data_IF_205205005239
#
_entry.id   IF_205205005239
#
_cell.length_a   1.000
_cell.length_b   1.000
_cell.length_c   1.000
_cell.angle_alpha   90.00
_cell.angle_beta   90.00
_cell.angle_gamma   90.00
#
_symmetry.space_group_name_H-M   'P 1'
#
loop_
_entity.id
_entity.type
_entity.pdbx_description
1 polymer ?
#
# COMPACT_ATOMS: atom_id res chain seq x y z
N UNK A 1 -18.06 -3.19 19.11
CA UNK A 1 -17.65 -3.72 17.93
C UNK A 1 -16.94 -2.75 16.86
N UNK A 2 -15.79 -2.62 16.67
CA UNK A 2 -15.15 -1.63 15.93
C UNK A 2 -15.55 -2.06 14.45
N UNK A 3 -15.01 -1.33 13.58
CA UNK A 3 -14.90 -1.22 12.36
C UNK A 3 -14.01 -0.61 11.56
N UNK A 4 -12.78 -1.61 10.84
CA UNK A 4 -11.91 -1.27 10.12
C UNK A 4 -12.18 -0.75 8.87
N UNK A 5 -10.99 0.14 8.15
CA UNK A 5 -11.12 0.62 7.12
C UNK A 5 -9.36 0.31 6.74
N UNK A 6 -9.71 -0.87 5.20
CA UNK A 6 -7.86 -0.68 4.72
C UNK A 6 -8.16 -0.92 3.50
N UNK A 7 -7.08 0.10 3.09
CA UNK A 7 -6.73 1.21 2.03
C UNK A 7 -5.40 0.08 1.41
N UNK A 8 -5.84 -0.78 0.07
CA UNK A 8 -5.07 -1.78 -0.18
C UNK A 8 -4.11 -1.52 -1.55
N UNK A 9 -2.54 -1.46 -2.05
CA UNK A 9 -2.52 -1.43 -3.37
C UNK A 9 -1.52 -2.23 -3.39
N UNK A 10 -1.47 -2.17 -4.92
CA UNK A 10 -0.58 -3.38 -5.40
C UNK A 10 0.97 -2.97 -5.79
N UNK A 11 1.96 -3.94 -5.93
CA UNK A 11 3.40 -3.80 -6.72
C UNK A 11 3.95 -5.00 -7.27
N UNK A 12 5.02 -5.12 -7.73
CA UNK A 12 5.70 -6.16 -8.06
C UNK A 12 5.94 -6.03 -9.78
N UNK A 13 6.54 -7.18 -10.27
CA UNK A 13 6.57 -7.29 -11.68
C UNK A 13 6.83 -8.35 -11.98
N UNK A 14 6.17 -9.18 -13.10
CA UNK A 14 6.58 -10.45 -13.67
C UNK A 14 8.21 -10.53 -14.24
N UNK A 15 9.08 -9.21 -14.08
CA UNK A 15 10.44 -9.77 -14.77
C UNK A 15 10.99 -9.99 -13.23
N UNK A 16 10.37 -9.48 -12.36
CA UNK A 16 11.07 -9.73 -10.72
C UNK A 16 10.90 -11.23 -10.44
N UNK A 17 9.01 -11.38 -10.70
CA UNK A 17 8.94 -12.29 -9.93
C UNK A 17 8.09 -12.46 -8.56
N UNK A 18 8.04 -10.91 -8.70
CA UNK A 18 7.64 -10.91 -7.00
C UNK A 18 6.00 -10.16 -7.43
N UNK A 19 5.23 -10.47 -6.65
CA UNK A 19 4.19 -9.71 -6.54
C UNK A 19 3.75 -9.67 -4.79
N UNK A 20 3.67 -7.94 -5.08
CA UNK A 20 3.19 -7.82 -3.76
C UNK A 20 1.94 -7.04 -2.96
N UNK A 21 1.67 -6.85 -2.09
CA UNK A 21 0.10 -6.17 -1.56
C UNK A 21 0.30 -5.51 -0.86
N UNK A 22 0.27 -3.86 -0.39
CA UNK A 22 0.73 -3.39 0.58
C UNK A 22 -0.75 -2.74 1.11
N UNK A 23 -0.24 -2.15 2.17
CA UNK A 23 -1.66 -1.76 2.82
C UNK A 23 -1.34 -0.35 4.01
N UNK A 24 -2.47 0.65 4.24
CA UNK A 24 -2.97 0.81 5.51
C UNK A 24 -4.01 0.66 6.37
N UNK A 25 -4.44 0.46 7.44
CA UNK A 25 -5.44 0.15 8.27
C UNK A 25 -5.68 0.94 9.31
N UNK A 26 -6.82 1.31 10.11
CA UNK A 26 -7.39 1.90 10.51
C UNK A 26 -8.59 1.54 11.10
N UNK A 27 -8.94 2.09 12.09
CA UNK A 27 -10.15 2.32 12.61
C UNK A 27 -11.26 3.66 12.15
N UNK A 28 -12.52 3.09 12.27
CA UNK A 28 -13.34 4.38 11.48
C UNK A 28 -12.97 5.71 12.27
N UNK A 29 -13.07 5.81 13.78
CA UNK A 29 -12.81 6.68 14.72
C UNK A 29 -11.63 7.89 14.45
N UNK A 30 -10.42 7.08 14.10
CA UNK A 30 -9.48 7.10 13.50
C UNK A 30 -9.09 8.13 12.31
N UNK A 31 -10.46 8.22 11.41
CA UNK A 31 -9.85 8.08 10.27
C UNK A 31 -9.96 9.65 9.75
N UNK A 32 -10.72 10.54 10.39
CA UNK A 32 -10.39 12.37 10.29
C UNK A 32 -8.96 12.88 10.81
N UNK A 33 -8.67 11.72 12.18
CA UNK A 33 -7.43 12.17 12.37
C UNK A 33 -6.36 11.95 11.82
N UNK A 34 -6.42 10.52 11.53
CA UNK A 34 -5.18 10.05 10.23
C UNK A 34 -5.26 11.01 9.02
N UNK A 35 -6.21 11.12 8.52
CA UNK A 35 -6.00 11.79 7.42
C UNK A 35 -5.87 13.26 7.29
N UNK A 36 -6.25 13.89 8.29
CA UNK A 36 -5.89 15.46 8.27
C UNK A 36 -4.21 15.77 8.62
N UNK A 37 -3.49 14.39 9.72
CA UNK A 37 -2.18 14.59 9.59
C UNK A 37 -1.46 14.44 8.03
N UNK A 38 -1.98 13.57 7.56
CA UNK A 38 -1.73 13.24 6.24
C UNK A 38 -1.78 14.42 5.10
N UNK A 39 -2.97 15.02 5.44
CA UNK A 39 -3.05 16.64 4.78
C UNK A 39 -2.09 17.91 5.07
N UNK A 40 -1.85 17.87 6.60
CA UNK A 40 -0.96 18.44 6.96
C UNK A 40 0.70 18.55 6.32
N UNK A 41 0.56 17.10 6.05
CA UNK A 41 1.84 17.37 5.41
C UNK A 41 1.86 17.64 4.13
N UNK A 42 0.93 17.19 3.54
CA UNK A 42 0.68 17.88 1.99
C UNK A 42 0.52 19.01 2.12
N UNK A 43 0.12 19.95 2.68
CA UNK A 43 0.35 21.11 3.53
C UNK A 43 1.69 21.60 3.04
N UNK A 44 2.19 21.14 3.92
CA UNK A 44 4.19 21.22 4.59
C UNK A 44 4.69 21.30 3.11
N UNK A 45 4.27 20.42 2.21
CA UNK A 45 5.36 19.67 0.92
C UNK A 45 4.81 21.73 -0.22
N UNK A 46 3.66 21.64 0.03
CA UNK A 46 3.24 22.69 -0.82
C UNK A 46 3.90 24.45 -0.31
N UNK A 47 3.63 24.64 0.68
CA UNK A 47 4.62 25.25 1.62
C UNK A 47 6.20 25.57 1.22
N UNK A 48 6.56 24.58 1.48
CA UNK A 48 8.28 24.41 1.31
C UNK A 48 8.81 23.94 -0.43
N UNK A 49 8.27 23.54 -1.37
CA UNK A 49 9.08 23.15 -1.88
C UNK A 49 7.59 23.34 -3.41
N UNK A 50 6.30 24.19 -2.91
CA UNK A 50 5.69 23.95 -3.85
C UNK A 50 4.38 23.04 -4.63
N UNK A 51 4.38 21.50 -4.31
CA UNK A 51 4.00 20.23 -4.79
C UNK A 51 2.73 20.69 -4.09
N UNK A 52 1.42 20.94 -5.28
CA UNK A 52 0.28 20.85 -4.94
C UNK A 52 -0.32 19.37 -3.71
N UNK A 53 -1.49 19.64 -3.11
CA UNK A 53 -2.43 18.63 -2.32
C UNK A 53 -2.46 17.44 -3.22
N UNK A 54 -3.03 18.05 -4.31
CA UNK A 54 -4.24 17.35 -5.33
C UNK A 54 -3.19 16.85 -6.95
N UNK A 55 -1.42 16.96 -6.68
CA UNK A 55 -0.43 16.44 -6.82
C UNK A 55 -0.39 14.88 -6.71
N UNK A 56 -0.62 13.69 -7.58
CA UNK A 56 -0.50 12.64 -7.40
C UNK A 56 0.75 11.98 -6.75
N UNK A 57 0.93 11.75 -5.74
CA UNK A 57 2.43 11.17 -4.94
C UNK A 57 2.53 9.26 -5.80
N UNK A 58 1.81 9.18 -6.56
CA UNK A 58 1.64 7.75 -7.36
C UNK A 58 3.68 7.32 -7.10
N UNK A 59 4.29 6.63 -6.38
CA UNK A 59 5.58 5.99 -5.86
C UNK A 59 6.46 5.79 -7.19
N UNK A 60 5.63 4.90 -8.24
CA UNK A 60 7.02 4.40 -9.45
C UNK A 60 6.91 5.43 -10.50
N UNK A 61 5.69 6.43 -10.32
CA UNK A 61 6.11 7.78 -11.36
C UNK A 61 6.79 8.80 -10.89
N UNK A 62 6.70 9.26 -9.36
CA UNK A 62 7.01 10.25 -8.67
C UNK A 62 8.66 10.12 -8.49
N UNK A 63 9.26 8.82 -7.86
CA UNK A 63 10.52 8.50 -7.84
C UNK A 63 11.37 8.43 -8.89
N UNK A 64 10.30 8.09 -9.86
CA UNK A 64 10.84 7.82 -11.06
C UNK A 64 11.22 9.18 -11.92
N UNK A 65 10.72 10.21 -11.19
CA UNK A 65 11.21 11.79 -12.18
C UNK A 65 10.13 11.79 -12.97
N UNK A 66 8.75 11.11 -13.28
CA UNK A 66 7.99 11.66 -13.86
C UNK A 66 7.12 13.17 -13.53
N UNK A 67 6.87 13.92 -14.16
CA UNK A 67 6.15 14.81 -14.01
C UNK A 67 6.93 16.21 -13.37
N UNK A 68 6.49 17.26 -13.30
CA UNK A 68 6.44 18.21 -12.81
C UNK A 68 5.77 18.70 -12.31
N UNK A 69 5.68 18.65 -10.87
CA UNK A 69 4.52 18.68 -9.63
C UNK A 69 5.16 20.46 -8.82
N UNK A 70 6.29 21.02 -9.04
CA UNK A 70 6.71 22.79 -8.75
C UNK A 70 6.68 22.91 -10.04
N UNK A 71 7.01 23.03 -11.39
CA UNK A 71 6.90 23.73 -12.37
C UNK A 71 8.67 24.09 -12.29
N UNK A 72 9.53 23.60 -11.34
CA UNK A 72 10.68 24.54 -11.29
C UNK A 72 11.98 23.71 -11.07
N UNK A 73 13.13 24.29 -11.40
CA UNK A 73 14.28 23.34 -11.79
C UNK A 73 14.66 22.07 -10.53
N UNK A 74 13.92 22.10 -9.47
CA UNK A 74 13.88 21.02 -8.27
C UNK A 74 13.17 19.64 -9.01
N UNK A 75 12.49 20.11 -9.89
CA UNK A 75 11.67 18.64 -10.87
C UNK A 75 13.06 18.05 -11.18
N UNK A 76 14.02 18.41 -11.97
CA UNK A 76 15.11 18.06 -12.82
C UNK A 76 15.87 17.16 -11.85
N UNK A 77 15.90 16.95 -10.33
CA UNK A 77 16.31 16.32 -9.47
C UNK A 77 15.92 15.16 -8.94
N UNK A 78 15.97 14.13 -9.34
CA UNK A 78 15.82 12.69 -8.80
C UNK A 78 15.71 12.27 -7.05
N UNK A 79 17.20 13.08 -6.97
CA UNK A 79 16.97 12.82 -5.13
C UNK A 79 16.31 14.05 -4.41
N UNK A 80 15.77 14.66 -5.22
CA UNK A 80 14.52 15.59 -3.91
C UNK A 80 13.30 14.82 -3.84
N UNK A 81 12.29 14.19 -4.97
CA UNK A 81 11.76 13.23 -4.73
C UNK A 81 11.90 11.91 -3.66
N UNK A 82 13.37 11.12 -3.98
CA UNK A 82 13.60 10.73 -2.93
C UNK A 82 13.32 11.07 -1.94
N UNK A 83 14.10 12.39 -1.18
CA UNK A 83 13.66 12.87 0.13
C UNK A 83 12.45 13.01 0.25
N UNK A 84 11.18 13.65 -0.34
CA UNK A 84 9.87 13.93 0.00
C UNK A 84 9.18 11.89 -0.27
N UNK A 85 9.41 11.32 -0.41
CA UNK A 85 8.95 9.87 -0.68
C UNK A 85 9.45 9.56 1.21
N UNK A 86 10.61 9.78 1.66
CA UNK A 86 11.50 9.33 2.55
C UNK A 86 11.12 10.50 4.11
N UNK A 87 10.17 11.17 3.47
CA UNK A 87 9.43 11.80 4.50
C UNK A 87 7.70 11.36 4.81
N UNK A 88 6.70 11.02 3.47
CA UNK A 88 6.06 10.74 3.28
C UNK A 88 5.73 9.21 4.50
N UNK A 89 6.82 8.18 3.98
CA UNK A 89 7.14 7.06 4.73
C UNK A 89 7.09 7.37 6.17
N UNK A 90 8.14 8.10 6.37
CA UNK A 90 8.03 8.52 8.21
C UNK A 90 6.47 9.20 8.71
N UNK A 91 6.40 10.07 7.86
CA UNK A 91 4.82 10.39 8.08
C UNK A 91 3.48 9.34 8.39
N UNK A 92 3.55 8.20 7.61
CA UNK A 92 2.82 6.91 7.57
C UNK A 92 3.17 6.19 8.75
N UNK A 93 4.17 6.59 9.25
CA UNK A 93 5.13 5.53 10.60
C UNK A 93 4.79 5.78 11.15
N UNK A 94 4.20 7.25 12.01
CA UNK A 94 4.09 8.32 12.91
C UNK A 94 2.66 8.79 13.23
N UNK A 95 1.99 8.48 12.11
CA UNK A 95 0.26 8.80 11.96
C UNK A 95 -0.43 7.99 13.43
N UNK A 96 -1.02 8.88 14.60
CA UNK A 96 -1.61 7.73 15.56
C UNK A 96 -2.70 7.43 15.16
N UNK A 97 -3.05 6.27 15.46
CA UNK A 97 -4.31 5.34 14.62
C UNK A 97 -4.12 4.63 13.39
N UNK A 98 -3.00 5.24 12.59
CA UNK A 98 -2.76 4.24 11.26
C UNK A 98 -1.93 3.34 11.58
N UNK A 99 -1.80 1.97 11.14
CA UNK A 99 -1.02 0.84 10.97
C UNK A 99 -0.89 0.51 9.52
N UNK A 100 0.33 -0.23 9.31
CA UNK A 100 0.74 -0.58 7.55
C UNK A 100 1.34 -1.62 7.69
N UNK A 101 0.67 -2.36 6.55
CA UNK A 101 1.62 -3.69 6.11
C UNK A 101 1.64 -4.34 4.57
N UNK A 102 2.52 -4.95 4.58
CA UNK A 102 3.01 -5.63 3.26
C UNK A 102 2.88 -6.95 3.32
N UNK A 103 2.45 -7.64 2.16
CA UNK A 103 2.21 -9.14 2.11
C UNK A 103 2.77 -9.13 0.40
N UNK A 104 3.83 -10.52 0.27
CA UNK A 104 4.20 -10.81 -1.14
C UNK A 104 4.00 -12.28 -1.27
N UNK A 105 4.00 -12.53 -2.57
CA UNK A 105 4.44 -13.88 -3.27
C UNK A 105 5.28 -13.78 -4.23
N UNK A 106 6.33 -14.37 -4.18
CA UNK A 106 7.32 -15.23 -5.59
C UNK A 106 6.32 -16.08 -6.38
N UNK A 107 6.67 -16.03 -7.62
CA UNK A 107 6.01 -16.33 -9.27
C UNK A 107 7.17 -17.59 -8.86
N UNK A 108 6.51 -18.76 -8.63
CA UNK A 108 7.58 -20.05 -9.19
C UNK A 108 7.56 -20.24 -10.46
N UNK A 109 8.52 -20.50 -10.88
CA UNK A 109 9.01 -21.14 -12.20
C UNK A 109 7.94 -21.62 -12.90
N UNK A 110 7.39 -21.25 -14.09
CA UNK A 110 6.57 -21.96 -15.29
C UNK A 110 4.85 -21.69 -14.59
N UNK A 111 4.62 -20.65 -13.53
CA UNK A 111 3.51 -20.50 -13.31
C UNK A 111 3.72 -18.22 -13.80
N UNK A 112 2.53 -18.21 -14.13
CA UNK A 112 2.16 -16.85 -14.78
C UNK A 112 1.93 -16.09 -13.51
N UNK A 113 2.85 -15.33 -13.95
CA UNK A 113 3.09 -13.98 -12.80
C UNK A 113 1.53 -13.30 -12.34
N UNK A 114 0.56 -13.06 -13.18
CA UNK A 114 -1.03 -12.86 -12.82
C UNK A 114 -1.48 -13.94 -11.72
N UNK A 115 -1.32 -14.92 -12.32
CA UNK A 115 -1.68 -16.20 -11.36
C UNK A 115 -1.41 -16.23 -9.87
N UNK A 116 0.10 -15.87 -9.37
CA UNK A 116 0.51 -15.38 -8.36
C UNK A 116 0.12 -14.15 -7.57
N UNK A 117 0.18 -13.22 -8.61
CA UNK A 117 -0.49 -12.07 -8.17
C UNK A 117 -2.02 -12.38 -7.34
N UNK A 118 -2.78 -13.09 -8.16
CA UNK A 118 -4.23 -13.41 -7.50
C UNK A 118 -4.26 -13.93 -6.22
N UNK A 119 -3.38 -15.26 -6.18
CA UNK A 119 -3.60 -16.07 -5.20
C UNK A 119 -2.61 -15.17 -4.06
N UNK A 120 -1.92 -14.19 -4.06
CA UNK A 120 -1.57 -13.19 -3.04
C UNK A 120 -2.62 -12.62 -2.32
N UNK A 121 -3.27 -12.29 -3.52
CA UNK A 121 -4.88 -11.34 -2.82
C UNK A 121 -5.77 -12.04 -2.35
N UNK A 122 -6.01 -13.81 -2.94
CA UNK A 122 -6.59 -14.51 -2.28
C UNK A 122 -6.33 -15.02 -0.40
N UNK A 123 -5.18 -14.73 -0.43
CA UNK A 123 -4.66 -14.91 0.77
C UNK A 123 -4.49 -14.23 1.43
N UNK A 124 -4.32 -12.79 1.02
CA UNK A 124 -4.28 -11.33 1.92
C UNK A 124 -6.23 -11.06 2.71
N UNK A 125 -6.98 -11.67 1.52
CA UNK A 125 -7.96 -11.32 2.15
C UNK A 125 -8.93 -12.30 3.33
N UNK A 126 -8.32 -13.83 3.21
CA UNK A 126 -8.27 -14.81 4.19
C UNK A 126 -7.62 -14.42 5.53
N UNK A 127 -6.56 -13.94 5.62
CA UNK A 127 -5.76 -13.31 6.71
C UNK A 127 -6.32 -12.61 7.72
N UNK A 128 -6.96 -11.40 6.58
CA UNK A 128 -7.07 -10.01 6.82
C UNK A 128 -8.79 -10.56 7.96
N UNK A 129 -9.69 -11.05 6.79
CA UNK A 129 -10.92 -12.27 7.32
C UNK A 129 -10.91 -12.43 8.99
N UNK A 130 -9.62 -13.65 8.83
CA UNK A 130 -9.46 -13.70 9.88
C UNK A 130 -8.67 -13.07 11.06
N UNK A 131 -8.21 -12.19 10.80
CA UNK A 131 -7.83 -11.13 12.13
C UNK A 131 -9.13 -10.58 12.64
N UNK A 132 -9.67 -9.92 11.64
CA UNK A 132 -10.43 -9.19 12.03
C UNK A 132 -12.23 -10.10 13.23
N UNK A 133 -12.35 -11.46 12.72
CA UNK A 133 -12.80 -12.38 13.30
C UNK A 133 -12.45 -12.64 14.82
N UNK A 134 -11.08 -13.16 14.64
CA UNK A 134 -10.67 -12.79 15.94
C UNK A 134 -10.71 -11.73 17.49
N UNK A 135 -10.62 -10.64 16.33
CA UNK A 135 -10.41 -9.71 17.66
C UNK A 135 -12.31 -8.45 17.56
N UNK A 136 -13.25 -9.59 16.85
CA UNK A 136 -14.30 -9.48 16.72
C UNK A 136 -15.17 -7.96 16.07
N UNK A 137 -14.25 -7.68 14.66
CA UNK A 137 -14.08 -6.44 14.07
C UNK A 137 -14.96 -6.59 12.98
N UNK A 138 -15.55 -5.54 12.45
CA UNK A 138 -15.59 -5.82 11.25
C UNK A 138 -14.92 -5.19 9.88
N UNK A 139 -14.72 -5.01 9.03
CA UNK A 139 -13.69 -4.43 7.63
C UNK A 139 -14.47 -3.86 6.49
N UNK A 140 -14.00 -2.72 5.77
CA UNK A 140 -14.19 -2.85 4.61
C UNK A 140 -13.00 -2.55 4.27
N UNK A 141 -12.54 -3.12 2.23
CA UNK A 141 -11.72 -3.00 1.96
C UNK A 141 -11.94 -2.05 0.55
N UNK A 142 -10.99 -1.11 0.25
CA UNK A 142 -11.05 -0.01 -0.10
C UNK A 142 -9.74 -0.61 -1.50
N UNK A 143 -9.28 -0.44 -2.60
CA UNK A 143 -8.23 -0.88 -3.29
C UNK A 143 -8.09 0.48 -4.78
N UNK A 144 -6.92 0.45 -5.25
CA UNK A 144 -6.91 0.93 -6.41
C UNK A 144 -7.39 0.23 -7.79
N UNK A 145 -8.00 0.32 -8.67
CA UNK A 145 -8.33 -0.04 -10.11
C UNK A 145 -9.45 0.19 -10.45
N UNK A 146 -10.34 -0.45 -11.10
CA UNK A 146 -11.12 -0.13 -11.99
C UNK A 146 -12.79 -1.52 -11.94
N UNK A 147 -12.21 -2.33 -10.70
CA UNK A 147 -13.12 -3.38 -10.77
C UNK A 147 -13.51 -4.24 -12.02
N UNK A 148 -12.51 -4.52 -13.10
CA UNK A 148 -12.68 -5.55 -14.33
C UNK A 148 -11.93 -6.52 -14.05
N UNK A 149 -10.99 -6.57 -12.87
CA UNK A 149 -10.26 -7.45 -12.43
C UNK A 149 -11.47 -8.74 -11.75
N UNK A 150 -12.23 -9.99 -12.29
CA UNK A 150 -12.66 -10.52 -11.08
C UNK A 150 -12.48 -11.21 -10.32
N UNK A 151 -10.85 -11.55 -10.26
CA UNK A 151 -9.96 -12.29 -9.33
C UNK A 151 -10.17 -11.29 -7.72
N UNK A 152 -10.58 -10.15 -7.76
CA UNK A 152 -10.58 -9.18 -6.23
C UNK A 152 -12.07 -9.58 -5.92
N UNK A 153 -12.87 -9.80 -6.69
CA UNK A 153 -14.40 -9.85 -6.21
C UNK A 153 -14.71 -11.69 -6.00
N UNK A 154 -13.99 -12.56 -6.78
CA UNK A 154 -14.03 -14.24 -6.35
C UNK A 154 -13.67 -13.92 -4.86
N UNK A 155 -11.94 -13.60 -4.71
CA UNK A 155 -11.47 -13.63 -3.38
C UNK A 155 -12.60 -13.42 -2.24
N UNK A 156 -13.14 -12.31 -2.37
CA UNK A 156 -14.19 -11.92 -1.19
C UNK A 156 -15.44 -12.95 -1.31
N UNK A 157 -16.08 -12.94 -2.14
CA UNK A 157 -16.79 -14.56 -2.52
C UNK A 157 -16.47 -16.02 -1.64
N UNK A 158 -15.03 -16.05 -2.29
CA UNK A 158 -14.90 -17.38 -1.76
C UNK A 158 -15.00 -17.65 -0.01
N UNK A 159 -14.97 -16.47 0.97
CA UNK A 159 -14.93 -16.35 2.24
C UNK A 159 -16.35 -17.20 2.73
N UNK A 160 -15.88 -17.45 4.11
CA UNK A 160 -17.21 -18.21 4.25
C UNK A 160 -18.47 -17.35 4.82
N UNK A 161 -19.48 -17.47 4.73
CA UNK A 161 -20.76 -16.55 4.91
C UNK A 161 -20.86 -16.32 6.40
N UNK A 162 -20.90 -17.55 6.80
CA UNK A 162 -21.18 -17.36 8.52
C UNK A 162 -20.12 -17.01 9.46
N UNK A 163 -19.08 -16.81 8.94
CA UNK A 163 -17.55 -16.15 10.03
C UNK A 163 -17.44 -14.94 9.48
N UNK A 164 -17.58 -14.75 7.97
CA UNK A 164 -16.97 -13.58 7.22
C UNK A 164 -17.45 -12.27 7.93
N UNK A 165 -15.84 -11.26 7.83
CA UNK A 165 -16.01 -9.72 9.06
C UNK A 165 -15.52 -9.28 7.73
N UNK A 166 -15.25 -9.46 6.98
CA UNK A 166 -14.97 -8.31 5.48
C UNK A 166 -16.53 -8.15 5.05
N UNK A 167 -16.70 -7.16 5.20
CA UNK A 167 -18.21 -6.90 4.03
C UNK A 167 -18.07 -6.27 2.82
N UNK A 168 -18.41 -6.99 1.89
CA UNK A 168 -18.59 -6.87 0.71
C UNK A 168 -17.53 -6.89 0.37
N UNK A 169 -17.87 -7.01 -1.20
CA UNK A 169 -16.58 -7.15 -2.25
C UNK A 169 -15.76 -5.79 -2.12
N UNK A 170 -14.45 -5.37 -2.42
CA UNK A 170 -13.70 -4.32 -2.98
C UNK A 170 -14.06 -3.34 -3.53
N UNK A 171 -14.23 -2.14 -2.60
CA UNK A 171 -14.82 -0.65 -2.87
C UNK A 171 -13.26 -0.86 -3.59
N UNK A 172 -13.44 -0.07 -5.44
CA UNK A 172 -12.53 0.64 -6.39
C UNK A 172 -12.38 1.83 -6.32
N UNK A 173 -11.15 2.68 -6.07
CA UNK A 173 -10.95 3.91 -5.99
C UNK A 173 -9.82 3.86 -6.71
N UNK A 174 -9.52 5.34 -7.93
CA UNK A 174 -8.75 5.69 -8.27
C UNK A 174 -7.21 5.95 -7.83
N UNK A 175 -6.40 5.94 -7.33
CA UNK A 175 -4.98 6.23 -6.87
C UNK A 175 -5.10 8.37 -6.91
N UNK A 176 -5.41 8.57 -8.11
CA UNK A 176 -5.54 9.76 -8.60
C UNK A 176 -6.44 10.67 -8.02
N UNK A 177 -7.48 10.47 -7.13
CA UNK A 177 -8.50 10.76 -6.08
C UNK A 177 -8.30 10.93 -5.15
N UNK A 178 -7.75 9.84 -4.01
CA UNK A 178 -7.70 8.94 -2.92
C UNK A 178 -6.58 9.16 -2.31
N UNK A 179 -6.12 10.00 -1.48
CA UNK A 179 -5.06 9.99 -0.31
C UNK A 179 -4.63 8.89 -0.04
N UNK A 180 -5.37 8.49 0.40
CA UNK A 180 -5.56 7.05 0.64
C UNK A 180 -4.83 6.19 0.39
N UNK A 181 -5.55 5.67 -1.23
CA UNK A 181 -5.04 4.79 -1.75
C UNK A 181 -3.60 5.33 -2.28
N UNK A 182 -3.22 6.37 -2.15
CA UNK A 182 -1.67 6.96 -2.58
C UNK A 182 -0.56 6.47 -1.14
N UNK A 183 -1.38 6.54 0.42
CA UNK A 183 -0.32 6.04 0.99
C UNK A 183 -0.36 4.51 0.86
N UNK A 184 -1.21 3.73 0.08
CA UNK A 184 -1.40 2.41 0.34
C UNK A 184 -0.21 2.07 -0.77
N UNK A 185 -0.29 2.56 -2.08
CA UNK A 185 0.77 2.64 -3.20
C UNK A 185 2.47 3.21 -2.81
N UNK A 186 2.52 3.66 -1.74
CA UNK A 186 3.75 4.05 -1.17
C UNK A 186 4.18 2.86 0.11
N UNK A 187 3.41 2.27 0.53
CA UNK A 187 3.72 0.81 1.37
C UNK A 187 4.23 -0.32 0.54
N UNK A 188 3.07 -0.45 -0.50
CA UNK A 188 3.14 -1.72 -1.73
C UNK A 188 4.56 -1.62 -2.61
N UNK A 189 4.71 -0.29 -2.70
CA UNK A 189 6.13 0.48 -3.70
C UNK A 189 7.41 -0.25 -2.82
N UNK A 190 7.41 0.62 -1.30
CA UNK A 190 8.80 0.23 -0.21
C UNK A 190 8.70 -1.18 -0.17
N UNK A 191 7.59 -2.18 0.11
CA UNK A 191 7.61 -3.35 0.28
C UNK A 191 8.18 -4.21 -1.21
N UNK A 192 7.54 -3.76 -2.21
CA UNK A 192 8.25 -4.21 -3.53
C UNK A 192 10.13 -3.79 -3.73
N UNK A 193 10.41 -3.01 -3.17
CA UNK A 193 11.77 -1.65 -3.46
C UNK A 193 12.58 -2.88 -2.92
N UNK A 194 12.15 -3.32 -1.34
CA UNK A 194 12.95 -4.42 -0.72
C UNK A 194 13.08 -5.39 -0.75
N UNK A 195 11.94 -5.83 -1.48
CA UNK A 195 12.17 -7.27 -1.65
C UNK A 195 13.21 -7.70 -3.22
N UNK A 196 12.76 -6.97 -4.39
CA UNK A 196 13.06 -7.18 -5.54
C UNK A 196 14.64 -6.44 -5.62
N UNK A 197 15.12 -5.22 -4.75
CA UNK A 197 16.05 -5.03 -4.86
C UNK A 197 16.64 -4.57 -6.02
N UNK A 198 15.81 -4.24 -6.61
CA UNK A 198 16.10 -3.84 -8.36
C UNK A 198 18.00 -2.28 -8.27
N UNK A 199 18.69 -3.05 -9.09
CA UNK A 199 20.14 -2.15 -9.27
C UNK A 199 20.01 -0.53 -8.88
N UNK A 200 19.37 -0.36 -10.22
CA UNK A 200 18.37 1.27 -10.41
C UNK A 200 18.13 1.86 -9.56
N UNK A 201 17.87 1.39 -8.14
CA UNK A 201 17.08 1.74 -7.55
C UNK A 201 17.34 1.63 -5.95
N UNK A 202 18.52 1.19 -5.75
CA UNK A 202 19.19 1.07 -4.38
C UNK A 202 19.18 2.01 -3.74
N UNK A 203 18.61 3.20 -3.63
CA UNK A 203 18.56 4.09 -2.56
C UNK A 203 16.87 3.68 -1.99
N UNK A 204 16.24 3.28 -2.58
CA UNK A 204 15.11 2.63 -1.80
C UNK A 204 14.80 1.18 -1.40
N UNK A 205 15.77 0.49 -1.35
CA UNK A 205 16.61 -1.30 -0.87
C UNK A 205 15.77 -1.03 1.01
N UNK A 206 16.44 0.05 1.36
CA UNK A 206 16.36 0.53 2.92
C UNK A 206 15.14 0.77 3.69
N UNK A 207 14.15 1.47 2.79
CA UNK A 207 13.35 2.53 2.83
C UNK A 207 11.80 1.25 3.74
N UNK A 208 11.75 0.41 3.47
CA UNK A 208 10.59 -0.17 4.64
C UNK A 208 11.40 -0.76 5.81
N UNK A 209 12.65 -1.14 5.71
CA UNK A 209 13.04 -1.32 6.76
C UNK A 209 13.69 0.11 7.83
N UNK A 210 13.69 0.70 7.45
CA UNK A 210 13.77 2.40 8.10
C UNK A 210 13.10 3.24 8.27
N UNK A 211 11.73 3.33 7.64
CA UNK A 211 10.61 4.01 7.58
C UNK A 211 9.89 3.24 8.33
N UNK A 212 9.25 1.79 7.91
CA UNK A 212 8.03 1.01 8.38
C UNK A 212 7.97 0.11 9.29
N UNK A 213 8.94 -0.30 8.94
CA UNK A 213 9.53 -1.93 9.67
C UNK A 213 8.32 -1.90 11.09
N UNK A 214 8.70 -0.66 11.91
CA UNK A 214 8.65 -0.41 13.80
C UNK A 214 6.64 -0.52 13.50
N UNK A 215 6.07 -0.07 12.47
CA UNK A 215 4.73 0.49 12.53
C UNK A 215 4.14 -0.35 11.68
N UNK A 216 4.63 -1.74 11.27
CA UNK A 216 3.96 -2.69 10.23
C UNK A 216 3.62 -3.82 10.98
N UNK A 217 2.44 -4.37 11.07
CA UNK A 217 1.98 -5.09 11.66
C UNK A 217 1.90 -6.59 11.17
N UNK A 218 2.37 -6.45 10.16
CA UNK A 218 3.17 -7.82 9.22
C UNK A 218 4.87 -8.17 9.85
N UNK A 219 4.94 -7.23 10.82
CA UNK A 219 6.53 -7.80 11.52
C UNK A 219 7.75 -6.73 11.12
N UNK A 220 9.00 -6.88 10.84
CA UNK A 220 9.80 -6.07 10.48
C UNK A 220 10.28 -6.31 9.22
N UNK A 221 9.89 -7.02 8.32
CA UNK A 221 9.82 -7.60 6.61
C UNK A 221 8.69 -7.65 6.48
N UNK A 222 8.13 -7.56 5.03
CA UNK A 222 7.02 -7.72 3.77
C UNK A 222 6.61 -9.77 4.22
N UNK A 223 5.43 -9.83 4.93
CA UNK A 223 5.31 -11.37 5.23
C UNK A 223 4.99 -12.18 3.93
N UNK A 224 5.58 -13.19 3.81
CA UNK A 224 5.98 -13.68 2.87
C UNK A 224 4.71 -14.72 2.72
N UNK A 225 3.84 -14.62 1.55
CA UNK A 225 2.44 -15.40 1.39
C UNK A 225 2.77 -17.24 1.01
N UNK A 226 3.86 -17.52 0.56
CA UNK A 226 4.50 -19.15 0.25
C UNK A 226 2.99 -20.20 1.12
N UNK A 227 2.69 -20.98 0.28
CA UNK A 227 1.43 -21.80 0.63
C UNK A 227 1.86 -21.92 2.28
N UNK A 228 0.51 -22.11 3.11
CA UNK A 228 0.65 -22.89 4.52
C UNK A 228 0.78 -24.40 4.03
N UNK A 229 1.58 -24.85 4.93
CA UNK A 229 1.74 -26.39 4.76
C UNK A 229 0.69 -27.16 4.49
#
# INVERSE_FOLDING_TARGET
>A
MSTRLFYVDDSGSEQTGIAVYGWVELAVPDWNGVLRGWLDFRHELYSTLGIPADYELHATKFVGGRGRPTGTAWDEVKSHRAVVMGQALRVLAWLPGLSVGAVYRPTPPGTKYYLSKAHAYAELIRRLDARLGADHEHGLLIMDGDGTDPTYRLAHRELKLDTRQLIEDPLFEGSHHSQWVQMADLVAYTAYMHLARIPTKERTWGWWRDFLAAAAVTGPNPQNLHDPQ
#
